data_IF_324881879517
#
_entry.id   IF_324881879517
#
_cell.length_a   1.000
_cell.length_b   1.000
_cell.length_c   1.000
_cell.angle_alpha   90.00
_cell.angle_beta   90.00
_cell.angle_gamma   90.00
#
_symmetry.space_group_name_H-M   'P 1'
#
loop_
_entity.id
_entity.type
_entity.pdbx_description
1 polymer ?
#
# COMPACT_ATOMS: atom_id res chain seq x y z
N UNK A 1 11.38 2.82 -6.60
CA UNK A 1 12.71 2.34 -6.28
C UNK A 1 13.07 1.22 -6.05
N UNK A 2 14.28 0.45 -5.77
CA UNK A 2 14.72 -1.04 -5.78
C UNK A 2 14.94 -0.88 -3.83
N UNK A 3 14.48 -1.81 -3.66
CA UNK A 3 14.35 -2.42 -1.99
C UNK A 3 15.16 -4.02 -2.25
N UNK A 4 15.83 -4.27 -0.94
CA UNK A 4 16.34 -5.30 -0.84
C UNK A 4 16.25 -6.03 0.07
N UNK A 5 16.25 -6.98 0.29
CA UNK A 5 15.84 -8.11 1.65
C UNK A 5 16.67 -9.32 2.04
N UNK A 6 16.42 -10.17 2.71
CA UNK A 6 17.09 -11.05 3.08
C UNK A 6 15.93 -11.98 3.03
N UNK A 7 16.03 -13.62 3.15
CA UNK A 7 14.85 -14.52 2.65
C UNK A 7 14.41 -14.77 4.36
N UNK A 8 13.56 -14.99 4.64
CA UNK A 8 12.69 -14.75 6.13
C UNK A 8 12.82 -13.62 6.39
N UNK A 9 13.39 -12.08 6.08
CA UNK A 9 13.84 -11.20 6.37
C UNK A 9 12.34 -10.31 6.27
N UNK A 10 12.34 -9.52 6.52
CA UNK A 10 10.96 -7.88 6.75
C UNK A 10 11.71 -6.68 5.88
N UNK A 11 11.24 -6.70 4.84
CA UNK A 11 11.11 -5.15 4.31
C UNK A 11 10.16 -3.86 4.11
N UNK A 12 10.05 -3.09 3.84
CA UNK A 12 9.02 -1.71 3.41
C UNK A 12 9.31 -1.42 2.24
N UNK A 13 8.16 -1.39 1.94
CA UNK A 13 8.01 -0.95 0.28
C UNK A 13 7.54 0.70 0.14
N UNK A 14 8.01 1.51 0.18
CA UNK A 14 7.99 3.05 0.74
C UNK A 14 6.63 3.33 -0.54
N UNK A 15 5.54 3.73 0.00
CA UNK A 15 4.86 4.50 -1.17
C UNK A 15 4.41 6.05 -0.53
N UNK A 16 4.60 6.88 -0.88
CA UNK A 16 4.24 8.60 -0.38
C UNK A 16 3.36 9.06 -1.63
N UNK A 17 2.19 9.62 -1.33
CA UNK A 17 1.55 10.94 -2.31
C UNK A 17 1.92 12.00 -2.22
N UNK A 18 2.56 12.61 -2.85
CA UNK A 18 3.27 13.53 -3.20
C UNK A 18 2.60 14.93 -2.88
N UNK A 19 2.42 16.10 -2.47
CA UNK A 19 1.23 16.96 -2.34
C UNK A 19 0.82 17.46 -3.32
N UNK A 20 -0.61 17.06 -3.74
CA UNK A 20 -1.67 17.24 -4.82
C UNK A 20 -2.37 18.20 -4.25
N UNK A 21 -1.97 19.40 -4.28
CA UNK A 21 -2.54 20.50 -3.65
C UNK A 21 -3.15 20.55 -2.38
N UNK A 22 -4.47 21.64 -2.37
CA UNK A 22 -5.77 21.52 -0.92
C UNK A 22 -6.45 20.85 -1.15
N UNK A 23 -7.11 20.02 -2.05
CA UNK A 23 -8.59 19.96 -2.08
C UNK A 23 -8.49 18.22 -2.89
N UNK A 24 -7.02 17.99 -2.65
CA UNK A 24 -7.31 16.12 -3.39
C UNK A 24 -7.57 15.06 -2.03
N UNK A 25 -8.10 14.60 -1.90
CA UNK A 25 -8.98 13.26 -1.06
C UNK A 25 -8.54 11.93 -1.47
N UNK A 26 -7.79 11.43 -0.85
CA UNK A 26 -7.78 10.25 -1.05
C UNK A 26 -8.83 9.04 -0.32
N UNK A 27 -9.33 8.26 -2.18
CA UNK A 27 -10.53 7.40 -1.21
C UNK A 27 -9.72 6.03 -0.75
N UNK A 28 -8.91 5.58 -1.51
CA UNK A 28 -8.35 4.27 -1.33
C UNK A 28 -7.15 4.36 -1.97
N UNK A 29 -6.02 3.10 -1.22
CA UNK A 29 -4.96 2.87 -1.86
C UNK A 29 -4.66 1.24 -2.41
N UNK A 30 -4.17 1.27 -3.52
CA UNK A 30 -3.82 -0.25 -3.91
C UNK A 30 -2.63 -1.10 -4.14
N UNK A 31 -2.17 -1.59 -3.26
CA UNK A 31 -1.27 -2.52 -3.76
C UNK A 31 -1.28 -3.21 -5.03
N UNK A 32 -0.06 -3.37 -6.12
CA UNK A 32 -0.33 -4.36 -7.01
C UNK A 32 1.43 -5.49 -7.14
N UNK A 33 1.12 -6.39 -7.35
CA UNK A 33 2.59 -7.20 -7.99
C UNK A 33 2.51 -7.32 -9.24
N UNK A 34 3.12 -7.39 -9.97
CA UNK A 34 3.73 -7.65 -11.49
C UNK A 34 4.20 -8.40 -11.55
N UNK A 35 3.63 -9.78 -12.47
CA UNK A 35 4.47 -10.69 -12.47
C UNK A 35 4.76 -11.00 -13.41
N UNK A 36 5.89 -12.03 -13.55
CA UNK A 36 7.16 -12.15 -14.79
C UNK A 36 6.06 -11.98 -16.44
N UNK A 37 4.90 -11.86 -16.43
CA UNK A 37 4.29 -12.04 -17.63
C UNK A 37 3.91 -10.92 -18.07
N UNK A 38 3.68 -9.64 -17.26
CA UNK A 38 3.24 -8.44 -16.92
C UNK A 38 2.25 -8.37 -16.39
N UNK A 39 1.49 -9.44 -15.70
CA UNK A 39 -0.09 -9.26 -15.50
C UNK A 39 0.14 -8.58 -13.56
N UNK A 40 -1.07 -7.28 -13.68
CA UNK A 40 -1.03 -6.92 -12.27
C UNK A 40 -1.88 -7.17 -11.87
N UNK A 41 -1.59 -8.00 -10.46
CA UNK A 41 -2.65 -8.71 -9.14
C UNK A 41 -2.53 -7.96 -7.78
N UNK A 42 -3.81 -7.64 -7.50
CA UNK A 42 -3.86 -6.56 -6.00
C UNK A 42 -3.32 -7.58 -4.65
N UNK A 43 -2.38 -6.95 -3.84
CA UNK A 43 -1.98 -8.07 -2.91
C UNK A 43 -2.56 -7.04 -1.68
N UNK A 44 -2.67 -5.94 -1.75
CA UNK A 44 -3.15 -5.05 -0.64
C UNK A 44 -3.52 -3.90 -1.01
N UNK A 45 -4.70 -3.79 0.16
CA UNK A 45 -5.52 -2.34 -0.62
C UNK A 45 -6.11 -1.98 1.05
N UNK A 46 -6.14 -0.58 0.56
CA UNK A 46 -6.30 0.42 2.06
C UNK A 46 -7.68 1.28 1.50
N UNK A 47 -8.43 1.46 2.42
CA UNK A 47 -9.63 2.62 2.26
C UNK A 47 -9.91 2.71 3.71
N UNK A 48 -9.56 4.47 3.88
CA UNK A 48 -10.18 5.16 5.02
C UNK A 48 -11.50 4.48 6.28
N UNK A 49 -12.42 4.13 4.88
CA UNK A 49 -13.46 3.83 6.12
C UNK A 49 -13.74 2.60 6.20
N UNK A 50 -12.59 1.38 5.32
CA UNK A 50 -13.19 0.12 5.69
C UNK A 50 -11.74 -0.84 6.30
N UNK A 51 -10.34 0.01 6.49
CA UNK A 51 -9.66 -0.12 6.67
C UNK A 51 -8.71 -1.18 5.75
N UNK A 52 -7.53 -2.11 5.91
CA UNK A 52 -6.76 -3.14 5.33
C UNK A 52 -7.72 -4.12 4.89
N UNK A 53 -7.48 -4.14 3.32
CA UNK A 53 -7.34 -6.26 2.99
C UNK A 53 -6.55 -6.33 1.91
N UNK A 54 -5.99 -7.82 2.56
CA UNK A 54 -5.08 -8.28 2.06
C UNK A 54 -5.53 -9.31 1.22
N UNK A 55 -5.23 -9.36 -0.20
CA UNK A 55 -5.10 -10.57 -1.04
C UNK A 55 -3.69 -11.45 -0.69
N UNK A 56 -3.68 -12.80 -0.29
CA UNK A 56 -2.73 -13.33 0.36
C UNK A 56 -2.14 -14.28 -1.08
N UNK A 57 -0.69 -13.09 -1.44
CA UNK A 57 0.04 -14.52 -2.30
C UNK A 57 0.24 -15.52 -1.17
N UNK A 58 -0.22 -17.03 -0.96
CA UNK A 58 0.21 -18.14 -0.55
C UNK A 58 2.03 -18.53 -0.78
N UNK A 59 2.40 -18.23 0.56
CA UNK A 59 2.22 -18.59 1.82
C UNK A 59 1.83 -17.47 2.12
N UNK A 60 0.23 -16.88 2.82
CA UNK A 60 0.21 -16.29 3.91
C UNK A 60 -0.66 -14.80 3.72
N UNK A 61 -1.34 -14.58 4.10
CA UNK A 61 -2.28 -12.76 4.39
C UNK A 61 -1.32 -12.56 5.82
N UNK A 62 -0.74 -13.04 6.48
CA UNK A 62 -0.41 -12.40 7.46
C UNK A 62 0.92 -11.97 7.37
N UNK A 63 1.75 -12.22 6.43
CA UNK A 63 2.94 -11.69 5.93
C UNK A 63 2.84 -9.65 5.70
N UNK A 64 1.98 -9.37 4.61
CA UNK A 64 1.16 -7.76 4.48
C UNK A 64 0.94 -6.69 5.79
N UNK A 65 1.24 -6.06 5.77
CA UNK A 65 0.76 -5.08 7.02
C UNK A 65 1.39 -3.22 5.94
N UNK A 66 -0.13 -2.54 6.75
CA UNK A 66 0.66 -1.10 6.21
C UNK A 66 1.18 -0.65 7.56
N UNK A 67 2.28 0.14 7.13
CA UNK A 67 2.95 0.54 8.12
C UNK A 67 2.62 1.92 8.79
N UNK A 68 1.81 2.51 7.98
CA UNK A 68 1.39 4.16 8.83
C UNK A 68 -0.30 4.36 8.54
N UNK A 69 -0.70 3.25 7.43
CA UNK A 69 -2.20 4.02 6.89
C UNK A 69 -3.37 2.83 7.99
N UNK A 70 -3.56 3.96 8.73
CA UNK A 70 -4.44 3.78 10.00
C UNK A 70 -3.90 4.37 11.23
N UNK A 71 -2.75 5.36 11.32
CA UNK A 71 -1.99 5.64 12.58
C UNK A 71 -1.90 7.14 12.77
N UNK A 72 -2.57 7.75 11.99
CA UNK A 72 -3.20 9.23 11.88
C UNK A 72 -4.03 9.51 12.72
N UNK A 73 -3.45 10.25 14.18
CA UNK A 73 -4.01 10.24 15.45
C UNK A 73 -4.80 11.95 15.34
N UNK A 74 -5.64 11.85 14.22
CA UNK A 74 -6.67 12.73 14.41
C UNK A 74 -7.75 12.44 15.39
N UNK A 75 -7.87 12.92 16.43
CA UNK A 75 -8.87 13.18 17.40
C UNK A 75 -10.50 13.39 16.90
N UNK A 76 -11.30 12.86 17.00
CA UNK A 76 -12.63 12.69 17.46
C UNK A 76 -13.26 14.12 16.40
N UNK A 77 -14.80 13.77 15.85
CA UNK A 77 -14.89 14.35 14.68
C UNK A 77 -14.94 14.76 13.47
N UNK A 78 -15.38 13.58 12.69
CA UNK A 78 -15.50 14.18 10.56
C UNK A 78 -14.77 14.35 10.09
N UNK A 79 -13.28 14.15 10.01
CA UNK A 79 -11.86 14.35 9.45
C UNK A 79 -11.35 12.96 8.99
N UNK A 80 -11.58 13.01 7.54
CA UNK A 80 -11.26 12.26 6.44
C UNK A 80 -9.61 12.16 6.41
N UNK A 81 -8.90 10.91 6.66
CA UNK A 81 -7.66 10.56 6.76
C UNK A 81 -7.16 11.24 5.60
N UNK A 82 -6.30 11.97 5.72
CA UNK A 82 -5.18 12.18 4.87
C UNK A 82 -4.58 10.94 4.65
N UNK A 83 -4.80 10.02 4.06
CA UNK A 83 -3.70 9.07 3.79
C UNK A 83 -2.62 9.10 2.64
N UNK A 84 -1.62 9.57 2.93
CA UNK A 84 -0.25 10.11 2.58
C UNK A 84 0.36 9.48 2.27
N UNK A 85 0.64 8.38 3.47
CA UNK A 85 2.04 7.44 3.10
C UNK A 85 1.38 5.75 3.53
N UNK A 86 1.68 4.95 2.36
CA UNK A 86 0.94 3.73 2.16
C UNK A 86 2.14 2.69 2.01
N UNK A 87 3.26 3.04 2.74
CA UNK A 87 4.78 2.34 3.04
C UNK A 87 3.65 0.84 3.49
N UNK A 88 4.17 -0.26 2.61
CA UNK A 88 3.65 -1.65 2.87
C UNK A 88 4.62 -2.56 3.73
N UNK A 89 4.81 -2.73 4.91
CA UNK A 89 5.92 -4.06 5.18
C UNK A 89 5.58 -5.09 4.17
N UNK A 90 6.40 -6.27 4.00
CA UNK A 90 6.34 -7.48 3.49
C UNK A 90 7.41 -7.89 4.80
N UNK A 91 6.43 -8.84 5.50
CA UNK A 91 7.67 -10.03 6.52
C UNK A 91 7.88 -11.68 5.78
N UNK A 92 8.78 -12.26 6.06
CA UNK A 92 8.96 -13.38 5.66
C UNK A 92 9.11 -13.67 4.42
N UNK A 93 10.10 -12.75 3.88
CA UNK A 93 10.68 -12.59 2.34
C UNK A 93 10.80 -14.36 1.47
N UNK A 94 10.39 -14.78 0.83
CA UNK A 94 10.86 -15.63 -0.08
C UNK A 94 11.05 -15.26 -0.98
N UNK A 95 11.70 -16.53 -2.23
CA UNK A 95 12.24 -15.83 -3.64
C UNK A 95 10.82 -15.60 -4.51
N UNK A 96 9.81 -16.04 -4.21
CA UNK A 96 8.42 -15.81 -4.96
C UNK A 96 7.70 -14.46 -4.79
N UNK A 97 8.45 -13.84 -3.93
CA UNK A 97 7.99 -12.38 -3.54
C UNK A 97 9.04 -11.24 -4.78
N UNK A 98 10.10 -12.09 -5.00
CA UNK A 98 10.71 -11.28 -6.04
C UNK A 98 9.84 -10.70 -7.36
N UNK A 99 9.72 -9.42 -7.31
CA UNK A 99 9.40 -8.50 -8.40
C UNK A 99 8.80 -7.59 -8.22
N UNK A 100 8.17 -6.79 -9.42
CA UNK A 100 7.67 -5.24 -9.20
C UNK A 100 6.47 -5.19 -8.25
N UNK A 101 6.51 -4.37 -7.54
CA UNK A 101 5.31 -3.97 -6.68
C UNK A 101 5.00 -2.38 -7.04
N UNK A 102 3.85 -2.12 -6.77
CA UNK A 102 3.64 -1.16 -7.59
C UNK A 102 2.67 -0.02 -6.29
N UNK A 103 1.92 0.85 -5.99
CA UNK A 103 1.36 1.59 -5.29
C UNK A 103 0.39 2.33 -6.51
N UNK A 104 -0.57 2.53 -5.85
CA UNK A 104 -1.83 3.35 -6.50
C UNK A 104 -2.82 4.16 -5.62
N UNK A 105 -2.53 5.23 -5.63
CA UNK A 105 -3.61 6.43 -4.82
C UNK A 105 -4.78 6.42 -5.68
N UNK A 106 -6.58 6.18 -5.39
CA UNK A 106 -7.59 6.26 -5.59
C UNK A 106 -7.82 7.90 -4.98
N UNK A 107 -8.09 9.22 -5.72
CA UNK A 107 -7.88 10.04 -5.37
C UNK A 107 -8.83 10.93 -6.57
N UNK A 108 -9.40 12.15 -5.11
CA UNK A 108 -11.16 12.49 -5.86
C UNK A 108 -10.52 14.37 -5.57
N UNK A 109 -10.66 15.14 -6.75
CA UNK A 109 -11.42 14.69 -8.09
C UNK A 109 -10.14 14.31 -9.06
N UNK A 110 -8.88 14.19 -8.89
CA UNK A 110 -7.85 14.19 -9.74
C UNK A 110 -7.82 13.09 -10.32
N UNK A 111 -8.38 11.92 -9.71
CA UNK A 111 -8.11 10.16 -10.57
C UNK A 111 -7.01 9.68 -9.87
N UNK A 112 -6.76 8.59 -10.39
CA UNK A 112 -5.61 8.14 -9.67
C UNK A 112 -4.49 8.31 -10.00
N UNK A 113 -3.44 8.71 -8.60
CA UNK A 113 -1.76 8.63 -8.84
C UNK A 113 -1.15 7.54 -8.78
N UNK A 114 0.43 7.20 -9.07
CA UNK A 114 1.34 6.30 -9.05
C UNK A 114 2.13 6.89 -8.34
#
# INVERSE_FOLDING_TARGET
SEVRGYLGGTVQLPCHLLPTGPEVRVSQVTWLHVDATGASRSVAAFHPSYGPSFRSPQPGKERLSFVTAGQSTGTRQGTEMELRDATLALQGLTVEDEGNYTCEFATFPSGTSR
#
